data_IF_156305556450
#
_entry.id   IF_156305556450
#
_cell.length_a   1.000
_cell.length_b   1.000
_cell.length_c   1.000
_cell.angle_alpha   90.00
_cell.angle_beta   90.00
_cell.angle_gamma   90.00
#
_symmetry.space_group_name_H-M   'P 1'
#
loop_
_entity.id
_entity.type
_entity.pdbx_description
1 polymer ?
#
# COMPACT_ATOMS: atom_id res chain seq x y z
N UNK A 1 3.69 18.89 -11.64
CA UNK A 1 3.33 17.86 -10.58
C UNK A 1 2.69 16.91 -11.39
N UNK A 2 2.65 16.03 -11.67
CA UNK A 2 1.95 14.85 -12.89
C UNK A 2 0.95 14.31 -11.47
N UNK A 3 0.07 14.21 -11.43
CA UNK A 3 -1.31 13.17 -10.65
C UNK A 3 -1.11 12.21 -11.62
N UNK A 4 -1.46 11.03 -10.20
CA UNK A 4 -1.48 9.67 -11.15
C UNK A 4 -3.02 9.77 -11.15
N UNK A 5 -3.19 9.93 -12.95
CA UNK A 5 -4.81 10.01 -13.07
C UNK A 5 -5.60 8.94 -13.04
N UNK A 6 -6.89 9.20 -12.54
CA UNK A 6 -7.74 7.69 -12.23
C UNK A 6 -8.28 7.85 -13.36
N UNK A 7 -8.52 6.09 -14.34
CA UNK A 7 -8.87 5.99 -15.51
C UNK A 7 -10.15 5.57 -14.77
N UNK A 8 -11.34 6.36 -14.84
CA UNK A 8 -12.77 5.98 -14.51
C UNK A 8 -13.33 4.86 -15.78
N UNK A 9 -13.18 3.90 -16.26
CA UNK A 9 -14.12 3.18 -16.88
C UNK A 9 -15.84 3.39 -16.54
N UNK A 10 -16.19 4.19 -17.08
CA UNK A 10 -17.63 4.22 -17.21
C UNK A 10 -18.37 2.87 -17.70
N UNK A 11 -19.08 1.67 -17.20
CA UNK A 11 -19.42 0.81 -18.04
C UNK A 11 -21.22 1.06 -17.67
N UNK A 12 -21.94 1.76 -18.60
CA UNK A 12 -23.47 2.12 -18.85
C UNK A 12 -23.87 0.18 -18.91
N UNK A 13 -24.50 0.11 -17.05
CA UNK A 13 -25.30 -0.87 -17.32
C UNK A 13 -26.97 -0.60 -17.10
N UNK A 14 -27.29 -0.40 -18.51
CA UNK A 14 -29.16 -0.40 -18.20
C UNK A 14 -29.95 -1.08 -17.69
N UNK A 15 -30.53 -0.77 -16.34
CA UNK A 15 -31.62 -1.35 -15.83
C UNK A 15 -32.86 -0.94 -16.58
N UNK A 16 -33.34 -1.91 -16.75
CA UNK A 16 -34.96 -2.22 -16.79
C UNK A 16 -36.20 -2.31 -15.73
N UNK A 17 -36.37 -1.79 -15.40
CA UNK A 17 -37.66 -1.72 -14.15
C UNK A 17 -38.70 -2.38 -14.80
N UNK A 18 -38.66 -3.41 -14.17
CA UNK A 18 -40.68 -3.97 -14.41
C UNK A 18 -41.24 -3.76 -13.09
N UNK A 19 -41.93 -3.06 -13.57
CA UNK A 19 -43.29 -2.87 -12.10
C UNK A 19 -44.01 -4.08 -11.66
N UNK A 20 -44.28 -5.12 -10.69
CA UNK A 20 -45.40 -5.96 -10.45
C UNK A 20 -45.23 -5.56 -8.92
N UNK A 21 -46.52 -5.14 -8.80
CA UNK A 21 -47.62 -5.27 -7.44
C UNK A 21 -47.77 -6.59 -6.76
N UNK A 22 -47.46 -6.32 -5.65
CA UNK A 22 -48.15 -7.80 -4.95
C UNK A 22 -47.85 -7.81 -3.44
N UNK A 23 -49.09 -7.50 -2.78
CA UNK A 23 -49.22 -7.93 -1.30
C UNK A 23 -48.00 -8.05 -0.07
N UNK A 24 -48.36 -7.31 0.81
CA UNK A 24 -48.37 -7.39 2.22
C UNK A 24 -48.55 -8.81 2.96
N UNK A 25 -47.36 -9.16 3.53
CA UNK A 25 -47.06 -9.77 4.74
C UNK A 25 -46.23 -9.98 5.77
N UNK A 26 -46.15 -8.92 6.78
CA UNK A 26 -45.03 -8.92 8.07
C UNK A 26 -44.14 -10.03 8.10
N UNK A 27 -42.94 -9.41 8.47
CA UNK A 27 -42.13 -10.73 8.97
C UNK A 27 -40.90 -9.64 9.17
N UNK A 28 -40.45 -9.44 10.30
CA UNK A 28 -39.93 -8.97 11.29
C UNK A 28 -38.25 -8.69 11.13
N UNK A 29 -37.64 -7.60 10.27
CA UNK A 29 -36.48 -6.64 9.90
C UNK A 29 -35.47 -7.08 10.44
N UNK A 30 -34.91 -8.13 10.84
CA UNK A 30 -33.68 -8.09 11.31
C UNK A 30 -32.63 -7.36 10.57
N UNK A 31 -32.13 -6.23 11.34
CA UNK A 31 -31.30 -5.63 11.54
C UNK A 31 -29.77 -5.72 11.27
N UNK A 32 -29.22 -6.72 9.93
CA UNK A 32 -27.76 -7.25 10.10
C UNK A 32 -27.09 -5.90 9.94
N UNK A 33 -26.89 -5.68 10.84
CA UNK A 33 -25.14 -5.20 11.30
C UNK A 33 -24.31 -5.67 10.79
N UNK A 34 -23.65 -5.62 9.34
CA UNK A 34 -22.88 -6.67 8.72
C UNK A 34 -21.71 -5.78 9.40
N UNK A 35 -21.08 -5.93 10.34
CA UNK A 35 -20.15 -5.35 11.07
C UNK A 35 -18.69 -6.26 10.08
N UNK A 36 -18.23 -6.17 9.06
CA UNK A 36 -17.58 -6.81 8.58
C UNK A 36 -16.15 -7.63 10.06
N UNK A 37 -16.22 -8.43 10.04
CA UNK A 37 -15.62 -8.76 11.05
C UNK A 37 -13.98 -8.88 10.26
N UNK A 38 -13.58 -8.17 11.13
CA UNK A 38 -11.81 -8.09 10.45
C UNK A 38 -11.36 -9.30 10.61
N UNK A 39 -10.65 -9.60 8.94
CA UNK A 39 -10.24 -11.13 8.76
C UNK A 39 -8.73 -11.20 9.31
N UNK A 40 -8.25 -10.99 10.55
CA UNK A 40 -6.91 -10.62 10.83
C UNK A 40 -6.24 -11.85 11.06
N UNK A 41 -4.90 -12.16 9.91
CA UNK A 41 -4.20 -13.24 9.69
C UNK A 41 -2.86 -12.62 10.43
N UNK A 42 -1.71 -13.59 10.42
CA UNK A 42 -0.62 -13.31 10.19
C UNK A 42 0.22 -14.21 9.47
N UNK A 43 1.50 -13.43 8.88
CA UNK A 43 2.42 -14.26 8.19
C UNK A 43 3.59 -13.90 8.48
N UNK A 44 5.24 -15.23 8.76
CA UNK A 44 6.49 -14.76 8.95
C UNK A 44 7.22 -14.34 7.52
N UNK A 45 7.96 -13.28 7.94
CA UNK A 45 9.17 -13.52 7.35
C UNK A 45 10.03 -14.48 7.03
N UNK A 46 10.39 -15.34 6.01
CA UNK A 46 11.43 -16.44 6.21
C UNK A 46 13.05 -15.93 6.56
N UNK A 47 13.15 -15.03 5.61
CA UNK A 47 14.35 -13.84 5.44
C UNK A 47 15.03 -13.70 6.78
N UNK A 48 14.16 -13.15 8.40
CA UNK A 48 14.60 -12.82 9.44
C UNK A 48 13.91 -13.23 10.48
N UNK A 49 12.94 -13.84 10.20
CA UNK A 49 11.77 -14.70 11.10
C UNK A 49 10.64 -13.65 11.88
N UNK A 50 11.16 -12.00 10.99
CA UNK A 50 9.43 -11.45 11.58
C UNK A 50 8.51 -11.81 11.72
N UNK A 51 6.90 -11.77 12.28
CA UNK A 51 5.97 -12.16 12.00
C UNK A 51 5.47 -10.82 12.23
N UNK A 52 4.49 -10.67 10.94
CA UNK A 52 3.27 -9.57 10.68
C UNK A 52 1.80 -10.05 10.74
N UNK A 53 1.07 -8.56 11.01
CA UNK A 53 -0.36 -9.24 10.94
C UNK A 53 -0.52 -8.72 9.87
N UNK A 54 -1.91 -9.59 9.39
CA UNK A 54 -2.58 -9.28 7.56
C UNK A 54 -3.79 -9.50 8.12
N UNK A 55 -4.60 -8.23 6.99
CA UNK A 55 -5.92 -8.41 6.89
C UNK A 55 -6.48 -8.39 5.67
N UNK A 56 -7.74 -8.99 5.50
CA UNK A 56 -8.12 -9.20 3.93
C UNK A 56 -9.09 -7.89 3.82
N UNK A 57 -8.76 -7.16 3.07
CA UNK A 57 -9.90 -5.74 2.36
C UNK A 57 -10.24 -6.31 1.21
N UNK A 58 -11.59 -6.62 0.82
CA UNK A 58 -12.15 -6.88 -0.27
C UNK A 58 -11.57 -8.28 -0.70
N UNK A 59 -11.06 -7.97 -2.07
CA UNK A 59 -10.50 -9.38 -2.43
C UNK A 59 -8.99 -9.44 -2.11
N UNK A 60 -8.25 -8.56 -1.57
CA UNK A 60 -7.42 -8.90 -1.47
C UNK A 60 -6.39 -8.73 0.06
N UNK A 61 -5.00 -9.68 0.03
CA UNK A 61 -5.00 -9.71 1.60
C UNK A 61 -3.48 -8.87 1.76
N UNK A 62 -3.23 -7.84 3.02
CA UNK A 62 -2.70 -7.14 2.59
C UNK A 62 -1.80 -7.28 4.13
N UNK A 63 -0.78 -6.73 4.52
CA UNK A 63 0.05 -6.22 6.06
C UNK A 63 -0.81 -5.70 6.50
N UNK A 64 -0.77 -5.85 7.69
CA UNK A 64 -1.43 -4.97 8.64
C UNK A 64 -0.42 -3.81 9.21
N UNK A 65 1.06 -4.20 9.12
CA UNK A 65 2.41 -3.36 9.53
C UNK A 65 3.03 -3.10 8.83
N UNK A 66 3.76 -2.22 8.43
CA UNK A 66 4.59 -1.73 7.51
C UNK A 66 5.76 -2.95 8.04
N UNK A 67 6.20 -3.10 6.83
CA UNK A 67 7.92 -4.04 6.19
C UNK A 67 8.74 -3.28 7.17
N UNK A 68 9.27 -4.27 7.95
CA UNK A 68 10.52 -4.07 8.62
C UNK A 68 11.72 -4.62 8.50
N UNK A 69 11.73 -4.99 7.71
CA UNK A 69 13.13 -6.07 6.93
C UNK A 69 14.03 -5.25 6.72
N UNK A 70 15.29 -5.34 6.84
CA UNK A 70 16.50 -4.29 6.76
C UNK A 70 17.17 -4.70 5.67
N UNK A 71 17.93 -3.51 4.88
CA UNK A 71 18.43 -3.86 3.94
C UNK A 71 19.58 -2.69 3.50
N UNK A 72 20.49 -2.24 2.89
CA UNK A 72 21.45 -1.16 2.76
C UNK A 72 20.51 0.05 2.66
N UNK A 73 19.59 -0.30 1.98
CA UNK A 73 18.70 1.69 1.75
C UNK A 73 17.92 1.49 2.37
N UNK A 74 17.65 0.72 3.68
CA UNK A 74 16.34 0.97 4.41
C UNK A 74 17.20 1.96 5.75
N UNK A 75 16.08 2.88 6.13
CA UNK A 75 16.35 3.72 7.29
C UNK A 75 15.27 3.65 8.55
N UNK A 76 15.46 3.32 9.73
CA UNK A 76 14.69 4.13 10.80
C UNK A 76 14.51 5.52 10.90
N UNK A 77 13.33 5.53 11.25
CA UNK A 77 12.93 7.21 11.07
C UNK A 77 13.71 8.17 12.41
N UNK A 78 14.92 8.81 12.03
CA UNK A 78 15.81 9.69 13.08
C UNK A 78 17.04 8.60 13.01
N UNK A 79 16.87 7.44 12.04
CA UNK A 79 18.35 6.41 12.62
C UNK A 79 18.43 5.85 14.04
N UNK A 80 17.02 5.73 14.25
CA UNK A 80 16.75 5.32 15.52
C UNK A 80 16.13 3.76 15.77
N UNK A 81 16.29 3.16 16.46
CA UNK A 81 15.70 1.35 16.51
C UNK A 81 14.98 1.37 16.32
N UNK A 82 14.33 1.46 18.06
CA UNK A 82 13.05 2.18 18.31
C UNK A 82 11.83 2.46 17.44
N UNK A 83 12.24 3.45 16.60
CA UNK A 83 11.32 3.94 15.66
C UNK A 83 11.40 2.48 14.30
N UNK A 84 12.37 1.95 14.19
CA UNK A 84 12.04 0.88 13.42
C UNK A 84 10.54 0.12 13.91
N UNK A 85 10.77 -0.42 15.12
CA UNK A 85 10.35 -1.19 15.91
C UNK A 85 8.55 -0.47 16.12
N UNK A 86 8.90 0.34 15.86
CA UNK A 86 7.51 1.11 15.99
C UNK A 86 6.49 1.30 14.47
N UNK A 87 7.20 1.85 13.69
CA UNK A 87 6.81 1.94 12.11
C UNK A 87 7.34 1.09 11.20
N UNK A 88 7.91 0.30 11.38
CA UNK A 88 8.70 -0.58 10.25
C UNK A 88 10.04 0.35 9.59
N UNK A 89 10.32 -0.21 8.82
CA UNK A 89 11.46 0.90 7.58
C UNK A 89 10.88 1.77 6.87
N UNK A 90 11.57 2.99 6.53
CA UNK A 90 11.31 3.90 5.71
C UNK A 90 12.58 3.31 4.15
N UNK A 91 12.19 2.77 3.00
CA UNK A 91 13.30 1.91 2.13
C UNK A 91 13.18 3.69 0.58
N UNK A 92 14.45 3.66 -0.18
CA UNK A 92 13.95 4.32 -1.58
C UNK A 92 13.49 3.33 -2.07
N UNK A 93 12.35 3.99 -3.02
CA UNK A 93 12.56 3.24 -4.24
C UNK A 93 13.04 2.33 -5.04
N UNK A 94 14.12 2.03 -5.10
CA UNK A 94 15.15 1.24 -5.52
C UNK A 94 15.37 -0.01 -5.03
N UNK A 95 14.96 -0.05 -3.52
CA UNK A 95 14.69 -0.41 -2.62
C UNK A 95 13.67 -1.76 -2.08
N UNK A 96 13.07 -0.69 -2.28
CA UNK A 96 11.40 -1.16 -2.44
C UNK A 96 10.65 -2.19 -3.32
N UNK A 97 11.41 -1.88 -4.36
CA UNK A 97 11.44 -2.12 -6.07
C UNK A 97 12.32 -3.50 -6.04
N UNK A 98 13.22 -3.86 -5.14
CA UNK A 98 14.70 -4.77 -5.18
C UNK A 98 15.03 -4.57 -6.72
N UNK A 99 15.51 -3.45 -7.22
CA UNK A 99 16.09 -2.91 -8.37
C UNK A 99 17.81 -2.47 -7.36
N UNK A 100 18.31 -2.41 -6.70
CA UNK A 100 19.43 -2.00 -6.01
C UNK A 100 20.41 -2.66 -6.79
N UNK A 101 20.58 -3.78 -7.08
CA UNK A 101 21.48 -4.99 -7.56
C UNK A 101 21.08 -5.13 -9.39
N UNK A 102 20.35 -4.35 -9.72
CA UNK A 102 20.28 -4.67 -11.42
C UNK A 102 20.89 -3.33 -12.24
N UNK A 103 22.09 -4.22 -12.71
CA UNK A 103 22.76 -3.00 -13.34
C UNK A 103 22.60 -3.36 -15.01
N UNK A 104 22.15 -2.26 -15.37
CA UNK A 104 21.59 -2.03 -16.96
C UNK A 104 23.03 -2.08 -17.75
N UNK A 105 23.31 -3.56 -18.61
CA UNK A 105 24.14 -3.87 -19.12
C UNK A 105 24.62 -2.93 -20.40
N UNK A 106 23.04 -1.74 -20.66
CA UNK A 106 22.77 -1.34 -21.81
C UNK A 106 23.52 0.15 -21.69
N UNK A 107 23.10 0.63 -20.42
CA UNK A 107 23.49 2.01 -20.26
C UNK A 107 24.78 2.11 -19.03
N UNK A 108 25.46 0.81 -19.07
CA UNK A 108 26.74 0.87 -18.24
C UNK A 108 26.26 1.53 -16.14
N UNK A 109 24.74 1.36 -15.98
CA UNK A 109 24.75 2.08 -14.46
C UNK A 109 23.60 1.01 -13.83
N UNK A 110 23.99 1.13 -12.53
CA UNK A 110 22.92 0.57 -11.38
C UNK A 110 21.61 1.18 -11.26
N UNK A 111 20.73 0.48 -11.94
CA UNK A 111 18.99 0.60 -11.20
C UNK A 111 18.74 2.26 -10.22
N UNK A 112 18.58 3.06 -10.43
CA UNK A 112 18.88 4.13 -8.99
C UNK A 112 18.36 5.18 -9.78
N UNK A 113 19.18 5.90 -8.60
CA UNK A 113 18.74 7.56 -8.82
C UNK A 113 19.15 8.13 -10.28
N UNK A 114 18.02 8.80 -10.94
CA UNK A 114 18.12 9.43 -12.14
C UNK A 114 18.66 8.24 -13.42
N UNK A 115 18.28 6.96 -13.47
CA UNK A 115 18.44 5.86 -14.86
C UNK A 115 17.52 5.39 -14.87
N UNK A 116 16.93 4.95 -16.69
CA UNK A 116 15.85 4.83 -16.83
C UNK A 116 15.56 3.33 -16.97
N UNK A 117 15.22 2.72 -15.82
CA UNK A 117 15.48 1.05 -15.68
C UNK A 117 13.34 0.49 -15.26
N UNK A 118 13.70 -0.08 -16.87
CA UNK A 118 11.91 -0.72 -16.51
C UNK A 118 12.01 -1.67 -15.45
N UNK A 119 11.03 -1.40 -14.98
CA UNK A 119 10.40 -2.32 -13.83
C UNK A 119 9.60 -3.61 -14.56
N UNK A 120 10.31 -4.84 -14.48
CA UNK A 120 9.62 -5.46 -14.26
C UNK A 120 8.13 -5.99 -14.27
N UNK A 121 7.71 -6.79 -14.66
CA UNK A 121 5.88 -6.17 -14.67
C UNK A 121 5.53 -7.23 -13.33
N UNK A 122 6.18 -7.64 -12.74
CA UNK A 122 5.99 -8.22 -11.66
C UNK A 122 6.54 -7.86 -10.20
N UNK A 123 7.01 -6.92 -9.38
CA UNK A 123 7.96 -6.67 -8.82
C UNK A 123 7.68 -6.88 -7.15
N UNK A 124 8.36 -7.71 -6.97
CA UNK A 124 8.28 -9.25 -5.66
C UNK A 124 9.03 -7.76 -4.66
N UNK A 125 10.17 -6.78 -5.25
CA UNK A 125 10.87 -6.21 -4.77
C UNK A 125 11.42 -6.82 -3.28
N UNK A 126 11.26 -5.67 -2.40
CA UNK A 126 11.51 -5.73 -1.01
C UNK A 126 10.90 -6.69 -0.03
N UNK A 127 9.18 -7.32 -0.65
CA UNK A 127 8.78 -7.96 -0.16
C UNK A 127 9.02 -9.47 0.17
N UNK A 128 8.63 -10.27 1.00
CA UNK A 128 9.17 -11.89 1.49
C UNK A 128 8.35 -12.62 0.50
N UNK A 129 8.86 -13.58 0.44
CA UNK A 129 8.09 -14.78 -1.38
C UNK A 129 7.01 -14.93 -0.89
N UNK A 130 5.72 -15.04 -1.74
CA UNK A 130 4.50 -14.75 -1.59
C UNK A 130 3.79 -13.75 -1.49
N UNK A 131 4.73 -12.69 -1.89
CA UNK A 131 4.12 -11.04 -1.39
C UNK A 131 4.60 -10.12 -2.40
N UNK A 132 4.13 -9.13 -2.98
CA UNK A 132 5.15 -7.99 -3.67
C UNK A 132 4.58 -6.49 -3.31
N UNK A 133 4.88 -5.81 -3.72
CA UNK A 133 5.02 -4.44 -3.85
C UNK A 133 4.24 -3.96 -4.85
N UNK A 134 2.52 -3.10 -3.99
CA UNK A 134 1.34 -3.00 -4.48
C UNK A 134 2.01 -1.94 -5.46
N UNK A 135 0.86 -2.20 -7.23
CA UNK A 135 0.76 -1.44 -8.13
C UNK A 135 -0.20 -0.15 -7.65
N UNK A 136 -0.23 0.83 -8.41
CA UNK A 136 -1.42 1.83 -8.33
C UNK A 136 -2.12 1.14 -8.44
N UNK A 137 -2.75 0.26 -9.60
CA UNK A 137 -3.79 -0.37 -9.71
C UNK A 137 -4.47 -1.23 -8.34
N UNK A 138 -3.52 -1.64 -7.74
CA UNK A 138 -3.93 -2.58 -6.49
C UNK A 138 -4.51 -1.66 -5.51
N UNK A 139 -3.64 -0.30 -5.23
CA UNK A 139 -3.96 0.49 -4.27
C UNK A 139 -5.20 1.65 -4.70
N UNK A 140 -5.72 1.27 -5.94
CA UNK A 140 -7.20 1.80 -6.36
C UNK A 140 -7.94 1.21 -5.97
N UNK A 141 -7.66 -0.47 -5.85
CA UNK A 141 -8.53 -1.60 -5.54
C UNK A 141 -8.81 -1.51 -4.21
N UNK A 142 -7.65 -1.56 -3.36
CA UNK A 142 -7.72 -1.17 -1.84
C UNK A 142 -9.15 0.16 -2.03
N UNK A 143 -9.25 1.32 -2.63
CA UNK A 143 -9.82 2.25 -2.81
C UNK A 143 -11.31 2.17 -2.61
N UNK A 144 -11.47 1.74 -3.55
CA UNK A 144 -12.69 1.15 -3.94
C UNK A 144 -13.41 -0.14 -2.76
N UNK A 145 -12.99 -0.79 -2.29
CA UNK A 145 -13.30 -1.87 -1.26
C UNK A 145 -13.45 -0.87 -0.21
N UNK A 146 -12.45 -0.20 0.57
CA UNK A 146 -13.01 0.73 1.51
C UNK A 146 -13.96 1.90 1.37
N UNK A 147 -14.31 1.69 0.19
CA UNK A 147 -15.99 2.66 0.01
C UNK A 147 -15.11 3.77 -1.38
N UNK A 148 -14.45 4.24 -1.13
CA UNK A 148 -13.49 5.49 -2.22
C UNK A 148 -12.69 5.87 -2.02
N UNK A 149 -11.77 6.78 -2.66
CA UNK A 149 -10.39 7.35 -2.25
C UNK A 149 -10.49 8.65 -1.05
N UNK A 150 -11.71 8.81 -0.97
CA UNK A 150 -12.21 10.08 -0.16
C UNK A 150 -12.15 10.32 1.09
N UNK A 151 -12.66 8.84 1.45
CA UNK A 151 -12.74 8.35 2.82
C UNK A 151 -12.04 7.24 3.25
N UNK A 152 -10.86 7.05 2.40
CA UNK A 152 -9.82 6.02 2.45
C UNK A 152 -8.82 6.09 3.56
N UNK A 153 -8.65 7.29 3.66
CA UNK A 153 -7.60 7.85 5.24
C UNK A 153 -8.40 7.84 6.17
N UNK A 154 -9.86 8.20 6.45
CA UNK A 154 -10.42 7.96 7.82
C UNK A 154 -10.31 6.41 8.34
N UNK A 155 -10.74 5.66 7.25
CA UNK A 155 -10.96 4.00 7.73
C UNK A 155 -9.80 3.27 7.82
N UNK A 156 -8.50 4.22 6.93
CA UNK A 156 -7.14 2.86 7.04
C UNK A 156 -6.30 3.69 8.25
N UNK A 157 -6.36 4.72 8.01
CA UNK A 157 -5.36 5.23 9.73
C UNK A 157 -5.74 4.37 10.61
N UNK A 158 -4.57 3.92 11.02
CA UNK A 158 -4.46 3.89 13.09
C UNK A 158 -5.55 4.40 13.38
N UNK A 159 -5.96 4.15 15.04
CA UNK A 159 -6.79 5.03 15.80
C UNK A 159 -6.23 5.76 16.52
N UNK A 160 -4.49 5.40 17.10
CA UNK A 160 -3.81 6.00 17.55
C UNK A 160 -2.30 6.62 16.77
N UNK A 161 -1.27 7.87 17.16
CA UNK A 161 -0.37 8.41 16.85
C UNK A 161 0.05 8.96 15.54
N UNK A 162 -1.55 9.37 15.08
CA UNK A 162 -1.51 10.58 14.40
C UNK A 162 -1.35 12.14 15.68
N UNK A 163 -0.83 13.08 14.73
CA UNK A 163 -1.15 14.40 15.65
C UNK A 163 -1.98 14.74 15.33
N UNK A 164 -2.81 16.25 16.17
CA UNK A 164 -3.61 16.92 16.02
C UNK A 164 -5.13 16.45 15.64
N UNK A 165 -5.15 15.61 16.43
CA UNK A 165 -6.30 14.67 16.14
C UNK A 165 -6.48 13.92 14.81
N UNK A 166 -5.71 13.59 14.05
CA UNK A 166 -5.73 13.16 12.90
C UNK A 166 -5.88 11.42 12.91
N UNK A 167 -6.06 10.98 13.66
CA UNK A 167 -6.05 9.40 13.81
C UNK A 167 -7.84 9.01 13.15
N UNK A 168 -7.36 7.86 12.49
CA UNK A 168 -8.54 7.31 11.88
C UNK A 168 -9.47 6.48 12.69
N UNK A 169 -10.32 5.77 11.92
CA UNK A 169 -11.50 4.37 12.74
C UNK A 169 -10.63 3.42 12.64
N UNK A 170 -9.67 3.29 11.77
CA UNK A 170 -9.10 1.77 11.48
C UNK A 170 -10.26 0.70 11.18
N UNK A 171 -11.07 0.88 10.36
CA UNK A 171 -12.13 0.42 10.49
C UNK A 171 -11.82 -1.14 9.76
N UNK A 172 -10.78 -1.45 8.86
CA UNK A 172 -10.45 -2.35 8.01
C UNK A 172 -9.49 -3.31 8.77
N UNK A 173 -8.71 -2.54 9.78
CA UNK A 173 -7.83 -2.85 10.27
C UNK A 173 -6.25 -2.67 9.57
N UNK A 174 -6.47 -2.04 8.44
CA UNK A 174 -5.06 -1.45 8.02
C UNK A 174 -4.01 -0.93 8.78
N UNK A 175 -4.72 -0.31 9.88
CA UNK A 175 -3.66 0.14 11.03
C UNK A 175 -2.30 1.03 10.03
N UNK A 176 -2.92 1.96 9.67
CA UNK A 176 -1.70 3.13 8.82
C UNK A 176 -1.00 4.30 9.92
N UNK A 177 0.24 3.54 10.28
CA UNK A 177 1.07 5.08 11.63
C UNK A 177 1.65 5.76 10.76
N UNK A 178 1.34 6.61 11.10
CA UNK A 178 2.56 8.30 10.73
C UNK A 178 3.80 8.05 10.27
N UNK A 179 4.21 6.94 9.73
CA UNK A 179 5.93 6.77 9.84
C UNK A 179 7.03 8.08 9.60
N UNK A 180 5.83 9.12 8.89
CA UNK A 180 6.77 9.82 8.11
C UNK A 180 7.22 9.79 6.81
N UNK A 181 8.53 10.49 6.44
CA UNK A 181 9.33 10.06 5.17
C UNK A 181 10.73 10.96 5.33
N UNK A 182 11.45 10.53 4.63
CA UNK A 182 13.03 10.73 4.42
C UNK A 182 12.80 11.37 3.20
N UNK A 183 13.16 12.37 2.72
CA UNK A 183 12.96 13.08 2.06
C UNK A 183 14.00 14.51 1.91
N UNK A 184 14.92 14.83 0.40
CA UNK A 184 16.06 15.70 0.46
C UNK A 184 17.16 15.39 1.72
N UNK A 185 17.41 14.17 1.78
CA UNK A 185 18.90 13.97 2.68
C UNK A 185 17.99 14.48 4.91
N UNK A 186 16.82 14.47 4.57
CA UNK A 186 15.86 14.68 5.78
C UNK A 186 15.19 13.61 6.58
N UNK A 187 14.86 13.42 7.37
CA UNK A 187 13.64 13.01 8.62
C UNK A 187 12.73 13.77 8.50
N UNK A 188 11.15 13.55 7.91
CA UNK A 188 10.16 15.03 7.96
C UNK A 188 9.31 13.97 7.86
N UNK A 189 8.02 14.71 9.03
CA UNK A 189 6.41 14.11 9.03
C UNK A 189 5.95 13.44 9.74
N UNK A 190 6.89 12.93 10.85
CA UNK A 190 6.34 11.81 11.74
C UNK A 190 5.33 11.97 12.46
N UNK A 191 4.01 11.46 12.73
CA UNK A 191 2.75 11.87 13.33
C UNK A 191 1.81 12.73 12.59
N UNK A 192 2.42 13.07 10.83
CA UNK A 192 1.83 13.52 10.12
C UNK A 192 0.96 12.98 8.84
N UNK A 193 2.26 12.26 8.34
CA UNK A 193 1.99 11.71 6.95
C UNK A 193 2.20 10.02 7.20
N UNK A 194 1.80 9.42 6.79
CA UNK A 194 2.05 7.91 6.23
C UNK A 194 1.90 7.51 4.71
N UNK A 195 3.34 7.39 4.25
CA UNK A 195 3.84 7.16 2.91
C UNK A 195 4.22 5.85 2.26
N UNK A 196 3.54 5.52 1.61
CA UNK A 196 3.62 3.82 1.04
C UNK A 196 4.59 4.06 -0.30
N UNK A 197 5.17 3.38 -0.69
CA UNK A 197 5.73 3.00 -1.91
C UNK A 197 4.67 1.95 -2.80
N UNK A 198 4.74 2.76 -3.99
CA UNK A 198 3.42 1.33 -5.34
C UNK A 198 5.17 1.22 -5.61
N UNK A 199 4.96 0.03 -6.90
CA UNK A 199 5.46 -0.60 -7.92
C UNK A 199 5.64 -0.01 -9.31
N UNK A 200 4.40 0.62 -9.31
CA UNK A 200 4.18 1.84 -10.17
C UNK A 200 5.06 2.87 -10.69
N UNK A 201 5.99 2.85 -11.73
CA UNK A 201 7.38 4.07 -11.79
C UNK A 201 7.26 4.48 -13.03
N UNK A 202 7.95 6.07 -13.29
CA UNK A 202 8.35 6.03 -14.84
C UNK A 202 9.72 6.31 -14.48
N UNK A 203 10.48 6.89 -15.31
CA UNK A 203 11.93 6.53 -15.50
C UNK A 203 12.80 7.40 -14.15
N UNK A 204 11.90 8.36 -14.04
CA UNK A 204 12.27 9.27 -13.02
C UNK A 204 11.75 9.53 -11.39
N UNK A 205 10.23 8.71 -11.78
CA UNK A 205 9.47 8.88 -10.35
C UNK A 205 8.52 7.81 -9.86
N UNK A 206 8.40 7.70 -9.17
CA UNK A 206 7.69 6.05 -8.64
C UNK A 206 5.97 6.99 -8.04
N UNK A 207 5.23 6.40 -8.28
CA UNK A 207 3.93 6.25 -7.01
C UNK A 207 4.14 6.00 -5.57
N UNK A 208 3.40 6.43 -5.24
CA UNK A 208 3.27 6.39 -3.21
C UNK A 208 2.02 6.77 -3.09
N UNK A 209 1.35 5.67 -1.99
CA UNK A 209 -0.06 6.39 -1.41
C UNK A 209 0.25 6.67 -0.48
N UNK A 210 -0.37 8.24 0.14
CA UNK A 210 -0.75 9.11 1.24
C UNK A 210 -1.47 9.09 1.64
N UNK A 211 -1.65 9.26 3.31
CA UNK A 211 -2.16 9.60 4.12
C UNK A 211 -1.89 10.44 5.11
N UNK A 212 -2.88 11.67 5.17
CA UNK A 212 -2.37 13.19 6.02
C UNK A 212 -3.27 13.12 7.08
N UNK A 213 -2.80 13.58 8.01
CA UNK A 213 -3.08 13.91 9.46
C UNK A 213 -4.76 14.45 9.45
N UNK A 214 -4.83 15.44 8.67
CA UNK A 214 -5.81 16.14 8.29
C UNK A 214 -6.78 16.08 7.12
N UNK A 215 -6.93 14.75 6.72
CA UNK A 215 -7.35 14.83 5.44
C UNK A 215 -8.51 12.71 5.65
N UNK A 216 -9.22 13.10 5.59
CA UNK A 216 -10.23 11.84 5.39
C UNK A 216 -10.13 10.98 4.28
N UNK A 217 -9.38 11.47 2.94
CA UNK A 217 -8.79 10.80 2.09
C UNK A 217 -7.47 10.46 2.07
N UNK A 218 -7.17 9.46 0.82
CA UNK A 218 -6.17 9.12 0.10
C UNK A 218 -5.29 10.25 -1.36
N UNK A 219 -4.14 9.95 -1.13
CA UNK A 219 -3.97 10.37 -2.30
C UNK A 219 -2.77 9.46 -2.87
N UNK A 220 -3.02 9.44 -4.68
CA UNK A 220 -1.95 9.13 -5.09
C UNK A 220 -1.03 9.66 -6.03
N UNK A 221 -0.13 10.11 -6.34
CA UNK A 221 0.99 10.58 -6.80
C UNK A 221 2.37 10.28 -6.72
N UNK A 222 3.27 11.04 -7.77
CA UNK A 222 4.57 10.33 -8.27
C UNK A 222 5.67 11.30 -7.42
N UNK A 223 6.63 10.81 -7.08
CA UNK A 223 7.81 11.45 -6.03
C UNK A 223 9.12 10.71 -6.47
N UNK A 224 10.14 11.41 -5.98
CA UNK A 224 11.08 10.98 -6.18
C UNK A 224 11.62 9.71 -5.97
N UNK A 225 12.49 8.76 -6.70
CA UNK A 225 12.68 7.40 -6.06
C UNK A 225 13.64 7.68 -4.90
N UNK A 226 14.24 8.53 -4.81
CA UNK A 226 15.43 8.63 -3.80
C UNK A 226 14.68 8.84 -2.32
N UNK A 227 13.19 9.56 -2.49
CA UNK A 227 12.59 9.32 -0.88
C UNK A 227 12.77 7.90 -0.53
N UNK A 228 12.61 8.01 0.72
CA UNK A 228 12.61 7.13 1.84
C UNK A 228 11.02 6.81 2.47
N UNK A 229 10.45 6.00 1.70
CA UNK A 229 8.80 5.94 2.28
C UNK A 229 8.61 4.15 2.96
N UNK A 230 7.57 4.18 3.61
CA UNK A 230 7.16 2.99 3.99
C UNK A 230 6.50 1.72 2.76
N UNK A 231 6.59 0.60 3.10
CA UNK A 231 6.23 -0.75 2.36
C UNK A 231 5.21 -1.67 3.28
N UNK A 232 4.34 -1.72 2.64
CA UNK A 232 2.92 -2.59 2.44
C UNK A 232 2.57 -3.96 1.67
N UNK A 233 3.22 -4.14 2.15
CA UNK A 233 3.07 -5.90 0.75
C UNK A 233 1.67 -6.52 0.40
N UNK A 234 1.23 -6.67 -0.32
CA UNK A 234 0.59 -7.41 -0.81
C UNK A 234 0.44 -8.48 -1.03
N UNK A 235 -0.61 -9.69 -1.02
CA UNK A 235 -0.38 -11.09 -1.00
C UNK A 235 -0.63 -11.66 -2.33
N UNK A 236 -0.04 -12.38 -2.84
CA UNK A 236 -0.18 -12.60 -4.31
C UNK A 236 -1.16 -13.69 -4.40
N UNK A 237 -2.11 -13.74 -5.47
CA UNK A 237 -3.01 -14.10 -5.90
C UNK A 237 -2.41 -15.63 -6.25
N UNK A 238 -3.06 -16.76 -5.47
CA UNK A 238 -2.72 -18.21 -5.60
C UNK A 238 -2.30 -18.68 -7.28
N UNK A 239 -3.27 -17.88 -8.54
CA UNK A 239 -2.85 -18.15 -9.83
C UNK A 239 -1.54 -17.72 -10.44
N UNK A 240 -0.80 -16.93 -9.90
CA UNK A 240 0.73 -16.80 -10.64
C UNK A 240 1.28 -18.25 -10.66
N UNK A 241 1.30 -19.03 -11.41
CA UNK A 241 1.99 -19.79 -11.63
C UNK A 241 3.47 -19.81 -11.92
N UNK A 242 4.22 -20.15 -10.69
CA UNK A 242 5.94 -19.80 -10.89
C UNK A 242 6.28 -20.09 -12.87
N UNK A 243 7.03 -19.22 -13.04
CA UNK A 243 7.56 -19.22 -14.50
C UNK A 243 8.27 -20.46 -14.28
N UNK A 244 7.82 -21.37 -14.71
CA UNK A 244 8.69 -22.55 -15.10
C UNK A 244 10.12 -22.45 -16.06
N UNK A 245 11.46 -22.33 -15.42
CA UNK A 245 12.34 -22.11 -16.29
C UNK A 245 11.92 -22.62 -17.90
N UNK A 246 11.99 -21.72 -18.74
CA UNK A 246 12.81 -21.83 -20.21
C UNK A 246 14.47 -22.09 -20.48
N UNK A 247 14.59 -23.21 -20.16
CA UNK A 247 15.46 -24.29 -20.41
C UNK A 247 16.57 -23.33 -21.71
#
# INVERSE_FOLDING_TARGET
MRTCKYAMMLSLAAILVLSACGDESDSSSSNGDSRATKAIGTMTDSRDGQTYKTVKIGTQTWMAENLNFKTDGSFCYNNEESNCAKYGRLYTWAEAAGLVNLYDKDSGVYCGFDSACTSPNSVYGVCPLGWHLPTQAEWDTLFLAVGNVRIAGMVLKSSLGWNKNGNGADAFGFSALPAGSWLNDGFANEGYFASFWSSTGDDRSACGMYLFYDRDGADLDYYNRDNGFSVRCLKDDVEKEPITDMK
#
